data_IF_575470360648
#
_entry.id   IF_575470360648
#
_cell.length_a   1.000
_cell.length_b   1.000
_cell.length_c   1.000
_cell.angle_alpha   90.00
_cell.angle_beta   90.00
_cell.angle_gamma   90.00
#
_symmetry.space_group_name_H-M   'P 1'
#
loop_
_entity.id
_entity.type
_entity.pdbx_description
1 polymer ?
#
# COMPACT_ATOMS: atom_id res chain seq x y z
N UNK A 1 -1.14 -31.65 -2.36
CA UNK A 1 -1.32 -30.28 -2.23
C UNK A 1 -2.30 -30.21 -3.30
N UNK A 2 -3.60 -29.69 -2.26
CA UNK A 2 -4.91 -29.53 -2.70
C UNK A 2 -5.20 -28.38 -4.07
N UNK A 3 -4.57 -28.01 -4.54
CA UNK A 3 -4.23 -26.99 -5.45
C UNK A 3 -4.35 -27.57 -7.28
N UNK A 4 -5.29 -27.96 -7.56
CA UNK A 4 -5.06 -28.68 -8.84
C UNK A 4 -5.69 -27.44 -10.04
N UNK A 5 -5.15 -27.08 -11.14
CA UNK A 5 -5.18 -25.86 -11.72
C UNK A 5 -6.06 -26.45 -13.12
N UNK A 6 -5.97 -27.88 -13.47
CA UNK A 6 -6.73 -28.52 -14.06
C UNK A 6 -8.30 -29.13 -14.09
N UNK A 7 -8.20 -29.36 -12.78
CA UNK A 7 -9.39 -30.04 -12.54
C UNK A 7 -10.56 -29.08 -11.62
N UNK A 8 -10.02 -28.26 -11.01
CA UNK A 8 -10.63 -26.72 -9.94
C UNK A 8 -9.87 -25.90 -10.19
N UNK A 9 -10.14 -25.23 -11.26
CA UNK A 9 -9.36 -23.93 -11.75
C UNK A 9 -9.53 -22.40 -11.07
N UNK A 10 -11.02 -22.45 -10.60
CA UNK A 10 -11.60 -21.49 -9.64
C UNK A 10 -11.35 -21.65 -8.28
N UNK A 11 -11.15 -23.00 -7.65
CA UNK A 11 -10.78 -22.91 -6.28
C UNK A 11 -8.90 -22.69 -5.97
N UNK A 12 -8.31 -23.45 -7.21
CA UNK A 12 -6.94 -23.08 -7.00
C UNK A 12 -6.61 -21.59 -7.22
N UNK A 13 -7.76 -20.54 -7.93
CA UNK A 13 -6.92 -19.56 -8.13
C UNK A 13 -7.53 -18.35 -7.32
N UNK A 14 -8.34 -19.12 -6.34
CA UNK A 14 -8.79 -18.60 -5.45
C UNK A 14 -7.77 -18.46 -3.83
N UNK A 15 -7.37 -19.16 -4.02
CA UNK A 15 -6.58 -19.92 -2.71
C UNK A 15 -5.28 -18.99 -3.06
N UNK A 16 -4.35 -18.87 -4.36
CA UNK A 16 -3.43 -18.32 -4.65
C UNK A 16 -3.64 -17.00 -4.77
N UNK A 17 -5.06 -16.58 -4.81
CA UNK A 17 -5.28 -14.48 -4.37
C UNK A 17 -5.81 -14.22 -2.77
N UNK A 18 -6.25 -15.70 -2.13
CA UNK A 18 -5.59 -15.18 -0.64
C UNK A 18 -4.40 -15.23 -0.23
N UNK A 19 -3.53 -15.92 -0.70
CA UNK A 19 -2.20 -16.19 0.06
C UNK A 19 -1.46 -15.08 -0.46
N UNK A 20 -1.77 -14.58 -1.54
CA UNK A 20 -0.72 -13.03 -2.02
C UNK A 20 -1.23 -12.16 -1.25
N UNK A 21 -2.70 -11.93 -1.50
CA UNK A 21 -3.51 -10.44 -0.22
C UNK A 21 -2.47 -10.86 0.82
N UNK A 22 -2.76 -12.10 1.85
CA UNK A 22 -2.22 -11.91 3.10
C UNK A 22 -0.61 -11.71 3.32
N UNK A 23 0.27 -12.41 2.70
CA UNK A 23 1.32 -11.76 1.84
C UNK A 23 1.89 -10.22 1.93
N UNK A 24 0.82 -9.61 1.37
CA UNK A 24 0.97 -7.97 0.84
C UNK A 24 0.23 -7.09 1.90
N UNK A 25 -0.44 -7.66 2.86
CA UNK A 25 -1.11 -6.89 3.63
C UNK A 25 -0.02 -7.34 5.10
N UNK A 26 0.64 -8.23 5.48
CA UNK A 26 1.94 -8.56 6.16
C UNK A 26 2.95 -7.39 5.75
N UNK A 27 3.37 -7.70 4.78
CA UNK A 27 4.48 -6.52 3.91
C UNK A 27 3.95 -5.04 4.03
N UNK A 28 2.64 -4.62 4.11
CA UNK A 28 2.31 -3.64 4.53
C UNK A 28 1.94 -2.65 5.73
N UNK A 29 2.53 -3.60 6.40
CA UNK A 29 2.56 -3.85 7.97
C UNK A 29 3.59 -2.63 8.29
N UNK A 30 3.50 -1.48 8.10
CA UNK A 30 4.59 -0.25 8.11
C UNK A 30 4.61 -0.22 9.72
N UNK A 31 5.62 0.61 10.49
CA UNK A 31 5.70 0.93 11.84
C UNK A 31 4.90 2.43 11.91
N UNK A 32 5.04 3.07 10.78
CA UNK A 32 4.63 4.83 10.99
C UNK A 32 2.75 4.60 10.72
N UNK A 33 2.41 3.15 10.63
CA UNK A 33 0.93 3.18 10.47
C UNK A 33 0.43 3.48 11.79
N UNK A 34 -0.91 3.76 11.82
CA UNK A 34 -1.91 4.22 12.93
C UNK A 34 -2.07 2.53 13.63
N UNK A 35 -1.92 2.95 15.44
CA UNK A 35 -1.91 1.37 15.72
C UNK A 35 -2.84 0.42 15.23
N UNK A 36 -4.48 1.31 15.06
CA UNK A 36 -5.80 0.63 14.30
C UNK A 36 -5.24 0.06 12.73
N UNK A 37 -4.88 0.55 12.35
CA UNK A 37 -3.99 0.63 10.44
C UNK A 37 -3.71 -1.30 10.92
N UNK A 38 -2.08 -0.86 11.59
CA UNK A 38 -1.16 -1.86 11.72
C UNK A 38 -1.58 -3.76 12.65
N UNK A 39 -2.99 -3.22 13.28
CA UNK A 39 -3.40 -4.64 13.98
C UNK A 39 -4.37 -4.98 13.15
N UNK A 40 -5.37 -4.34 11.88
CA UNK A 40 -6.25 -4.51 11.01
C UNK A 40 -5.16 -5.04 9.92
N UNK A 41 -4.23 -4.42 9.67
CA UNK A 41 -3.40 -5.30 8.44
C UNK A 41 -2.42 -6.71 9.00
N UNK A 42 -2.33 -6.72 9.88
CA UNK A 42 -1.50 -8.24 10.76
C UNK A 42 -2.68 -9.31 11.20
N UNK A 43 -3.84 -8.93 11.60
CA UNK A 43 -5.02 -9.94 11.58
C UNK A 43 -5.56 -10.05 10.35
N UNK A 44 -5.93 -9.41 9.26
CA UNK A 44 -6.34 -9.89 7.80
C UNK A 44 -5.37 -10.29 7.32
N UNK A 45 -3.85 -9.93 7.35
CA UNK A 45 -3.11 -10.60 7.23
C UNK A 45 -2.64 -12.23 7.16
N UNK A 46 -2.80 -12.50 8.77
CA UNK A 46 -3.02 -13.77 9.33
C UNK A 46 -3.93 -14.67 8.78
N UNK A 47 -5.34 -13.87 8.74
CA UNK A 47 -6.11 -15.11 8.77
C UNK A 47 -6.35 -15.30 7.48
N UNK A 48 -6.09 -14.15 6.20
CA UNK A 48 -5.91 -14.97 4.76
C UNK A 48 -5.03 -15.79 4.71
N UNK A 49 -3.53 -16.15 4.99
CA UNK A 49 -2.37 -16.54 4.72
C UNK A 49 -3.04 -17.69 5.56
N UNK A 50 -3.61 -17.98 7.03
CA UNK A 50 -4.11 -19.04 7.47
C UNK A 50 -4.52 -19.96 6.61
N UNK A 51 -5.94 -19.31 6.48
CA UNK A 51 -7.29 -19.75 5.75
C UNK A 51 -6.77 -20.19 4.24
N UNK A 52 -5.81 -19.40 3.47
CA UNK A 52 -5.41 -19.92 2.33
C UNK A 52 -4.31 -21.30 2.31
N UNK A 53 -3.41 -21.42 3.60
CA UNK A 53 -2.87 -22.42 4.17
C UNK A 53 -3.87 -23.65 3.80
N UNK A 54 -4.52 -23.55 5.21
CA UNK A 54 -6.23 -24.58 5.55
C UNK A 54 -6.24 -24.86 4.12
N UNK A 55 -6.66 -24.33 3.26
CA UNK A 55 -7.61 -24.40 1.76
C UNK A 55 -6.18 -25.21 0.85
N UNK A 56 -4.80 -24.90 0.84
CA UNK A 56 -3.81 -25.79 -0.34
C UNK A 56 -3.43 -26.94 0.43
N UNK A 57 -3.60 -27.18 1.84
CA UNK A 57 -2.83 -28.13 2.33
C UNK A 57 -3.57 -29.23 3.34
N UNK A 58 -4.88 -28.62 3.79
CA UNK A 58 -5.21 -29.35 5.08
C UNK A 58 -6.75 -29.83 4.49
N UNK A 59 -7.16 -29.14 3.83
CA UNK A 59 -8.29 -30.03 2.84
C UNK A 59 -8.44 -30.44 1.96
N UNK A 60 -9.42 -31.88 2.14
CA UNK A 60 -8.77 -32.77 1.34
C UNK A 60 -10.11 -33.20 0.38
N UNK A 61 -10.97 -32.47 -0.16
CA UNK A 61 -12.24 -32.22 -0.99
C UNK A 61 -13.84 -33.05 -0.53
N UNK A 62 -14.57 -31.32 -0.44
CA UNK A 62 -15.54 -32.10 0.22
C UNK A 62 -16.35 -30.73 -0.35
N UNK A 63 -17.41 -30.09 0.72
CA UNK A 63 -18.38 -28.97 0.33
C UNK A 63 -17.28 -27.68 1.19
N UNK A 64 -16.93 -26.57 0.49
CA UNK A 64 -15.84 -25.51 1.16
C UNK A 64 -17.11 -24.71 1.09
N UNK A 65 -17.52 -24.11 2.13
CA UNK A 65 -17.92 -22.52 2.44
C UNK A 65 -17.58 -21.48 1.74
N UNK A 66 -17.43 -20.77 0.45
CA UNK A 66 -16.82 -19.55 0.09
C UNK A 66 -17.71 -18.80 1.11
N UNK A 67 -16.61 -18.26 1.79
CA UNK A 67 -17.02 -17.01 3.02
C UNK A 67 -16.78 -15.44 1.90
N UNK A 68 -16.97 -15.72 1.23
CA UNK A 68 -17.05 -13.73 0.35
C UNK A 68 -17.34 -12.91 0.80
N UNK A 69 -18.12 -13.68 1.79
CA UNK A 69 -18.65 -12.31 3.29
C UNK A 69 -17.44 -11.97 3.75
N UNK A 70 -16.77 -12.46 4.55
CA UNK A 70 -16.05 -12.14 5.67
C UNK A 70 -14.67 -11.32 4.93
N UNK A 71 -14.55 -11.68 3.69
CA UNK A 71 -13.48 -10.70 2.50
C UNK A 71 -13.74 -9.48 2.56
N UNK A 72 -15.36 -8.92 2.64
CA UNK A 72 -16.14 -7.28 2.46
C UNK A 72 -15.15 -6.46 3.23
N UNK A 73 -15.43 -7.00 4.83
CA UNK A 73 -14.91 -5.97 5.86
C UNK A 73 -13.38 -6.02 5.43
N UNK A 74 -12.66 -6.44 5.52
CA UNK A 74 -10.83 -6.60 5.08
C UNK A 74 -10.71 -5.71 3.54
N UNK A 75 -11.21 -6.05 2.87
CA UNK A 75 -11.18 -5.58 1.54
C UNK A 75 -11.80 -4.02 1.59
N UNK A 76 -12.69 -3.30 2.50
CA UNK A 76 -12.98 -2.39 2.53
C UNK A 76 -12.28 -1.29 3.59
N UNK A 77 -11.66 -2.15 4.42
CA UNK A 77 -10.69 -1.69 5.03
C UNK A 77 -9.21 -1.40 4.65
N UNK A 78 -9.04 -2.28 3.46
CA UNK A 78 -7.70 -2.26 2.75
C UNK A 78 -8.36 -1.05 1.59
N UNK A 79 -9.17 -0.33 1.40
CA UNK A 79 -9.50 0.55 0.03
C UNK A 79 -9.38 1.91 1.25
N UNK A 80 -10.06 1.59 2.09
CA UNK A 80 -9.76 2.74 2.95
C UNK A 80 -8.24 3.37 3.72
N UNK A 81 -7.42 2.35 3.91
CA UNK A 81 -6.37 2.29 4.36
C UNK A 81 -5.32 3.03 2.95
N UNK A 82 -5.20 2.10 1.79
CA UNK A 82 -5.11 2.77 0.58
C UNK A 82 -5.49 4.31 -0.18
N UNK A 83 -6.85 4.38 0.55
CA UNK A 83 -7.20 5.96 0.23
C UNK A 83 -6.39 7.03 0.77
N UNK A 84 -6.15 6.57 2.29
CA UNK A 84 -6.11 7.27 3.09
C UNK A 84 -4.24 7.52 3.03
N UNK A 85 -3.59 6.65 2.37
CA UNK A 85 -2.24 6.65 2.33
C UNK A 85 -1.98 7.96 0.92
N UNK A 86 -2.58 7.44 -0.22
CA UNK A 86 -2.37 8.22 -1.40
C UNK A 86 -3.08 10.09 -0.79
N UNK A 87 -4.26 10.38 -0.15
CA UNK A 87 -4.26 10.97 0.64
C UNK A 87 -3.20 11.79 0.78
N UNK A 88 -2.60 11.14 2.00
CA UNK A 88 -1.08 11.57 3.17
C UNK A 88 -0.19 12.34 2.10
N UNK A 89 -0.30 11.10 0.57
CA UNK A 89 1.35 11.84 -0.07
C UNK A 89 0.91 13.04 -1.04
N UNK A 90 -0.36 12.79 -1.46
CA UNK A 90 -1.00 13.93 -2.12
C UNK A 90 -0.47 15.44 -1.44
N UNK A 91 -1.11 14.96 -0.11
CA UNK A 91 -0.88 16.50 0.83
C UNK A 91 0.24 16.71 0.82
N UNK A 92 1.50 15.99 1.14
CA UNK A 92 3.09 16.19 0.98
C UNK A 92 3.76 16.47 -0.01
N UNK A 93 2.87 15.89 -0.89
CA UNK A 93 3.81 16.55 -2.30
C UNK A 93 3.24 18.05 -2.49
N UNK A 94 2.11 18.67 -1.78
CA UNK A 94 1.30 19.95 -2.80
C UNK A 94 2.37 20.48 -1.42
N UNK A 95 2.07 20.20 -0.22
CA UNK A 95 2.96 21.00 1.29
C UNK A 95 4.70 21.50 0.63
N UNK A 96 5.20 20.06 -0.08
CA UNK A 96 6.57 20.21 -0.94
C UNK A 96 6.68 21.03 -1.98
N UNK A 97 5.50 21.51 -2.55
CA UNK A 97 5.69 22.24 -3.29
C UNK A 97 5.36 23.86 -3.22
N UNK A 98 4.72 24.69 -1.73
CA UNK A 98 4.21 25.25 -1.49
C UNK A 98 5.30 25.85 -0.87
N UNK A 99 6.15 24.74 -0.29
CA UNK A 99 7.73 25.26 0.24
C UNK A 99 8.86 26.07 -1.08
N UNK A 100 8.26 25.37 -2.00
CA UNK A 100 9.13 25.57 -3.71
C UNK A 100 8.77 26.87 -3.86
N UNK A 101 7.38 27.41 -3.77
CA UNK A 101 6.85 28.45 -3.68
C UNK A 101 6.86 29.40 -3.01
N UNK A 102 7.99 30.04 -2.36
CA UNK A 102 7.70 30.78 -1.10
C UNK A 102 7.22 32.49 -2.35
N UNK A 103 6.84 33.04 -1.68
CA UNK A 103 6.68 34.05 -2.71
C UNK A 103 7.33 35.68 -1.56
N UNK A 104 7.53 35.03 -0.24
CA UNK A 104 8.42 35.97 0.35
C UNK A 104 9.70 35.93 0.49
N UNK A 105 10.48 35.35 -0.56
CA UNK A 105 11.66 35.64 -0.57
C UNK A 105 11.83 36.67 -1.85
N UNK A 106 12.63 37.92 -1.40
CA UNK A 106 13.04 38.87 -2.44
C UNK A 106 14.30 37.88 -3.99
N UNK A 107 13.81 38.01 -4.51
CA UNK A 107 14.47 37.70 -5.73
C UNK A 107 16.01 37.92 -5.57
N UNK A 108 16.95 37.42 -5.08
CA UNK A 108 18.27 38.07 -4.73
C UNK A 108 18.56 38.74 -5.84
N UNK A 109 19.06 40.06 -5.27
CA UNK A 109 19.46 41.53 -6.29
C UNK A 109 20.83 40.95 -6.95
N UNK A 110 19.98 41.00 -8.45
CA UNK A 110 21.52 40.84 -9.17
C UNK A 110 22.71 41.63 -8.51
N UNK A 111 23.74 40.61 -8.72
CA UNK A 111 25.07 41.26 -8.68
C UNK A 111 25.00 42.08 -9.62
N UNK A 112 25.67 43.02 -9.04
CA UNK A 112 25.87 44.54 -9.27
C UNK A 112 27.19 44.18 -10.61
N UNK A 113 27.29 43.63 -11.69
CA UNK A 113 28.35 43.70 -12.33
C UNK A 113 28.91 45.44 -12.36
N UNK A 114 30.35 45.39 -11.54
CA UNK A 114 30.98 46.45 -11.46
C UNK A 114 31.87 46.97 -12.84
N UNK A 115 31.16 47.66 -13.52
CA UNK A 115 31.99 47.87 -14.94
C UNK A 115 33.60 48.67 -14.65
N UNK A 116 33.80 48.73 -13.53
CA UNK A 116 35.24 49.28 -13.33
C UNK A 116 36.33 48.35 -13.39
N UNK A 117 35.85 47.08 -13.27
CA UNK A 117 36.95 45.67 -13.37
C UNK A 117 37.30 45.56 -15.35
N UNK A 118 36.62 46.05 -15.82
CA UNK A 118 36.54 45.88 -17.15
C UNK A 118 37.89 46.80 -18.14
N UNK A 119 38.50 47.73 -17.38
CA UNK A 119 39.36 48.97 -17.43
C UNK A 119 40.51 48.41 -17.41
N UNK A 120 40.90 47.45 -17.08
CA UNK A 120 42.31 47.21 -16.17
C UNK A 120 42.99 45.23 -17.26
N UNK A 121 42.43 45.42 -18.33
CA UNK A 121 42.91 44.25 -19.15
C UNK A 121 43.36 44.73 -20.45
#
# INVERSE_FOLDING_TARGET
MNIDFSLEPLFSTYVVLLLLSGVILLALTAPESSKGARIANLLFGIGFLAYGLYLAFVFDGGSYLILFKAFIVPVALIFHTVKTIIAKRNEKAAAAAAVAYNPVVPAAPAPLVNPAMEESR
#
